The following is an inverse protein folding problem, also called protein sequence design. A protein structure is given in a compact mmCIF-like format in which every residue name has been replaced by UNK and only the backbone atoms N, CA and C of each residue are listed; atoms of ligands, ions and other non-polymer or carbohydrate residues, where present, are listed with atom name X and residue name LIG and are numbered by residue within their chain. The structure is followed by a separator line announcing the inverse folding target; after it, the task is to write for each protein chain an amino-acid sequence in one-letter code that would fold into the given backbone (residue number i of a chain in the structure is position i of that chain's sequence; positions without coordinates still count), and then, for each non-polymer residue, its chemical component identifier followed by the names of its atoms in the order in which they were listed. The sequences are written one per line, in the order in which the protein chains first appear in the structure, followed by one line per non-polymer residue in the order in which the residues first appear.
data_IF_281677360268
#
_entry.id   IF_281677360268
#
_cell.length_a   1.000
_cell.length_b   1.000
_cell.length_c   1.000
_cell.angle_alpha   90.00
_cell.angle_beta   90.00
_cell.angle_gamma   90.00
#
_symmetry.space_group_name_H-M   'P 1'
#
loop_
_entity.id
_entity.type
_entity.pdbx_description
1 polymer ?
#
# COMPACT_ATOMS: atom_id res chain seq x y z
N UNK A 1 18.82 16.49 -4.10
CA UNK A 1 18.46 15.00 -5.22
C UNK A 1 18.79 14.31 -4.24
N UNK A 2 17.95 13.51 -2.94
CA UNK A 2 18.06 12.43 -2.70
C UNK A 2 17.46 11.10 -3.39
N UNK A 3 18.25 10.56 -3.76
CA UNK A 3 18.03 9.75 -4.57
C UNK A 3 16.96 8.61 -3.76
N UNK A 4 15.61 8.05 -4.12
CA UNK A 4 14.60 7.27 -3.47
C UNK A 4 15.17 6.14 -3.68
N UNK A 5 15.93 5.25 -2.49
CA UNK A 5 16.00 4.20 -2.66
C UNK A 5 15.16 3.45 -3.25
N UNK A 6 14.88 2.96 -4.14
CA UNK A 6 13.10 2.50 -4.90
C UNK A 6 13.33 1.44 -4.21
N UNK A 7 13.87 0.30 -3.39
CA UNK A 7 13.22 -0.62 -2.71
C UNK A 7 13.79 -0.58 -1.19
N UNK A 8 12.79 0.38 0.08
CA UNK A 8 12.59 0.47 0.89
C UNK A 8 12.09 -0.70 1.48
N UNK A 9 11.10 -1.55 2.07
CA UNK A 9 10.67 -2.76 2.65
C UNK A 9 10.25 -1.35 3.82
N UNK A 10 8.74 -1.23 3.90
CA UNK A 10 8.65 -0.63 5.15
C UNK A 10 7.58 -1.71 6.24
N UNK A 11 7.69 -2.25 7.19
CA UNK A 11 7.18 -2.85 7.96
C UNK A 11 5.55 -1.83 8.45
N UNK A 12 4.31 -2.18 8.12
CA UNK A 12 3.12 -2.04 8.74
C UNK A 12 2.17 -2.40 9.68
N UNK A 13 2.14 -1.70 10.45
CA UNK A 13 1.23 -2.85 11.70
C UNK A 13 -0.32 -2.31 11.44
N UNK A 14 -0.95 -3.41 11.25
CA UNK A 14 -2.61 -3.26 11.22
C UNK A 14 -2.98 -4.52 11.91
N UNK A 15 -4.55 -3.85 12.08
CA UNK A 15 -5.58 -4.66 12.80
C UNK A 15 -5.20 -6.26 11.86
N UNK A 16 -5.79 -7.40 13.24
CA UNK A 16 -5.74 -8.85 12.35
C UNK A 16 -6.67 -9.07 11.53
N UNK A 17 -7.72 -8.35 11.80
CA UNK A 17 -8.78 -8.45 11.10
C UNK A 17 -9.09 -7.93 9.87
N UNK A 18 -8.13 -7.05 9.58
CA UNK A 18 -8.08 -6.22 8.26
C UNK A 18 -7.14 -6.94 7.70
N UNK A 19 -6.21 -7.52 8.29
CA UNK A 19 -5.00 -8.03 7.15
C UNK A 19 -5.72 -9.13 6.66
N UNK A 20 -6.72 -10.29 7.50
CA UNK A 20 -7.21 -11.52 7.25
C UNK A 20 -8.43 -11.18 5.87
N UNK A 21 -8.88 -9.91 6.07
CA UNK A 21 -10.06 -9.16 4.79
C UNK A 21 -9.30 -9.14 3.86
N UNK A 22 -8.17 -8.43 3.69
CA UNK A 22 -7.28 -7.88 2.48
C UNK A 22 -6.69 -9.13 1.83
N UNK A 23 -6.03 -10.19 2.51
CA UNK A 23 -5.99 -11.29 2.57
C UNK A 23 -6.56 -11.96 1.62
N UNK A 24 -7.77 -12.41 1.59
CA UNK A 24 -9.18 -12.74 0.81
C UNK A 24 -9.23 -12.21 -0.20
N UNK A 25 -9.11 -10.63 -0.59
CA UNK A 25 -9.60 -9.80 -1.35
C UNK A 25 -8.34 -10.31 -2.44
N UNK A 26 -6.98 -10.57 -2.37
CA UNK A 26 -5.82 -10.38 -2.51
C UNK A 26 -5.47 -11.68 -3.09
N UNK A 27 -5.67 -12.83 -2.79
CA UNK A 27 -6.05 -14.10 -3.29
C UNK A 27 -7.74 -14.33 -4.12
N UNK A 28 -8.37 -13.95 -3.99
CA UNK A 28 -9.78 -13.82 -5.22
C UNK A 28 -9.27 -13.08 -6.13
N UNK A 29 -7.99 -11.92 -6.05
CA UNK A 29 -7.77 -11.27 -7.36
C UNK A 29 -6.77 -11.83 -7.87
N UNK A 30 -5.71 -13.36 -7.67
CA UNK A 30 -4.66 -13.55 -8.03
C UNK A 30 -3.54 -12.81 -7.75
N UNK A 31 -3.82 -11.76 -6.69
CA UNK A 31 -2.29 -10.95 -6.61
C UNK A 31 -2.17 -11.11 -5.08
N UNK A 32 -0.56 -10.93 -4.79
CA UNK A 32 0.05 -10.84 -3.07
C UNK A 32 -0.31 -9.43 -2.40
N UNK A 33 -0.51 -10.07 -1.25
CA UNK A 33 -1.12 -9.05 -0.33
C UNK A 33 -0.47 -7.47 -0.17
N UNK A 34 0.94 -7.75 -0.54
CA UNK A 34 1.90 -6.10 -1.03
C UNK A 34 1.77 -5.46 -1.61
N UNK A 35 1.52 -6.24 -3.28
CA UNK A 35 1.33 -5.68 -4.16
C UNK A 35 -0.44 -4.76 -3.91
N UNK A 36 -1.09 -5.70 -3.81
CA UNK A 36 -2.45 -5.22 -3.64
C UNK A 36 -2.45 -3.79 -2.73
N UNK A 37 -1.58 -4.20 -1.56
CA UNK A 37 -1.85 -2.94 -0.18
C UNK A 37 -0.54 -1.54 -1.30
N UNK A 38 -0.07 -1.82 -1.38
CA UNK A 38 0.93 -1.08 -2.61
C UNK A 38 0.06 -0.02 -3.54
N UNK A 39 -0.43 -0.57 -4.12
CA UNK A 39 -1.83 0.28 -5.05
C UNK A 39 -3.00 0.58 -4.28
N UNK A 40 -3.28 0.36 -3.68
CA UNK A 40 -4.02 1.02 -2.69
C UNK A 40 -3.63 1.90 -1.98
N UNK A 41 -2.34 2.10 -1.11
CA UNK A 41 -1.52 3.06 -1.08
C UNK A 41 -1.77 3.97 -1.63
N UNK A 42 -0.87 3.87 -2.98
CA UNK A 42 -0.63 4.67 -4.15
C UNK A 42 -1.75 5.43 -4.67
N UNK A 43 -3.02 4.78 -4.43
CA UNK A 43 -4.27 5.71 -4.94
C UNK A 43 -4.90 6.44 -4.32
N UNK A 44 -4.78 6.21 -2.81
CA UNK A 44 -4.77 6.94 -1.82
C UNK A 44 -4.11 7.93 -1.27
N UNK A 45 -3.05 8.12 -1.39
CA UNK A 45 -1.87 9.23 -1.45
C UNK A 45 -2.27 9.66 -2.88
N UNK A 46 -2.79 9.90 -4.28
CA UNK A 46 -3.03 10.19 -5.76
C UNK A 46 -4.52 11.33 -4.82
N UNK A 47 -5.13 10.71 -4.45
CA UNK A 47 -6.43 11.13 -4.27
C UNK A 47 -6.52 12.16 -2.87
N UNK A 48 -5.76 11.85 -2.16
CA UNK A 48 -5.56 12.90 -0.45
C UNK A 48 -4.46 13.39 -0.48
N UNK A 49 -3.28 13.50 -0.95
CA UNK A 49 -2.50 13.92 -0.68
C UNK A 49 -2.08 14.72 -2.05
N UNK A 50 -2.63 15.65 -2.87
CA UNK A 50 -2.12 16.03 -4.11
C UNK A 50 -1.94 17.24 -3.84
N UNK A 51 -3.12 17.50 -2.62
CA UNK A 51 -2.39 19.06 -1.89
C UNK A 51 -1.16 20.00 -1.26
N UNK A 52 -0.43 18.83 -1.04
CA UNK A 52 0.49 18.98 -0.08
C UNK A 52 2.15 19.51 -1.11
N UNK A 53 1.91 19.63 -2.28
CA UNK A 53 3.03 20.43 -2.81
C UNK A 53 3.01 22.09 -3.19
N UNK A 54 3.20 22.65 -2.13
CA UNK A 54 3.91 24.15 -2.27
C UNK A 54 5.15 24.17 -1.47
#
# INVERSE_FOLDING_TARGET
MTSKNRNEIINIRVESELKEKVSKIAFKNGTNLSELIRRFLEEYIKAHCKDKEN
#
